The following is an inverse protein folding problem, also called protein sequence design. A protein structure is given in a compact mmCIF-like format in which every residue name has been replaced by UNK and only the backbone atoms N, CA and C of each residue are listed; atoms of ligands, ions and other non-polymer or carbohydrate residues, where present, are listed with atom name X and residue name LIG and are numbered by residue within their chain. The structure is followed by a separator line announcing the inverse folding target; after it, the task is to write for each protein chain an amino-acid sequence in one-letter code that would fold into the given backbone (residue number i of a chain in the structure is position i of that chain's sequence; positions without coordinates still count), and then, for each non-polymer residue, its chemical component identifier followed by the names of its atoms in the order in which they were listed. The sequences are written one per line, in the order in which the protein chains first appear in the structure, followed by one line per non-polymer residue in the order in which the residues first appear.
data_IF_282692072136
#
_entry.id   IF_282692072136
#
_cell.length_a   1.000
_cell.length_b   1.000
_cell.length_c   1.000
_cell.angle_alpha   90.00
_cell.angle_beta   90.00
_cell.angle_gamma   90.00
#
_symmetry.space_group_name_H-M   'P 1'
#
loop_
_entity.id
_entity.type
_entity.pdbx_description
1 polymer ?
#
# COMPACT_ATOMS: atom_id res chain seq x y z
N UNK A 1 20.85 6.26 -12.99
CA UNK A 1 19.90 5.44 -11.83
C UNK A 1 20.18 4.10 -12.57
N UNK A 2 21.01 3.05 -11.96
CA UNK A 2 21.29 1.61 -12.01
C UNK A 2 19.95 0.74 -11.70
N UNK A 3 19.88 -0.35 -12.35
CA UNK A 3 18.92 -1.65 -11.91
C UNK A 3 18.60 -1.49 -10.94
N UNK A 4 19.85 -1.79 -9.68
CA UNK A 4 19.68 -2.23 -8.18
C UNK A 4 19.48 -0.42 -8.03
N UNK A 5 19.60 0.71 -8.07
CA UNK A 5 18.89 1.60 -7.70
C UNK A 5 17.56 2.19 -7.75
N UNK A 6 17.25 1.50 -8.84
CA UNK A 6 15.76 1.92 -9.12
C UNK A 6 14.89 0.85 -8.53
N UNK A 7 15.68 -0.55 -7.96
CA UNK A 7 14.85 -1.53 -7.05
C UNK A 7 15.13 -1.08 -6.03
N UNK A 8 15.88 -0.88 -5.51
CA UNK A 8 16.03 0.24 -3.99
C UNK A 8 14.44 1.64 -3.92
N UNK A 9 14.58 2.08 -4.74
CA UNK A 9 13.40 2.82 -4.89
C UNK A 9 12.06 2.60 -5.03
N UNK A 10 11.82 1.33 -5.80
CA UNK A 10 10.56 0.61 -5.89
C UNK A 10 10.53 0.07 -4.86
N UNK A 11 11.14 -0.61 -3.95
CA UNK A 11 10.71 -0.65 -2.64
C UNK A 11 10.52 0.08 -1.51
N UNK A 12 11.05 1.09 -1.37
CA UNK A 12 10.14 2.39 -0.60
C UNK A 12 8.75 2.46 -1.17
N UNK A 13 8.80 3.12 -2.58
CA UNK A 13 7.41 3.44 -3.19
C UNK A 13 6.37 2.42 -2.27
N UNK A 14 7.11 0.66 -2.74
CA UNK A 14 5.80 -0.18 -2.07
C UNK A 14 5.68 0.31 -0.37
N UNK A 15 6.70 -0.05 0.28
CA UNK A 15 6.63 0.21 1.52
C UNK A 15 5.64 1.40 2.43
N UNK A 16 6.00 2.72 1.43
CA UNK A 16 5.01 3.93 1.52
C UNK A 16 3.60 3.88 1.30
N UNK A 17 3.09 2.47 -0.22
CA UNK A 17 2.25 2.22 -0.70
C UNK A 17 1.41 1.58 0.26
N UNK A 18 1.75 0.63 1.04
CA UNK A 18 1.59 -0.37 1.55
C UNK A 18 1.21 0.77 3.56
N UNK A 19 1.62 1.70 3.84
CA UNK A 19 1.59 2.64 5.20
C UNK A 19 0.41 3.62 4.72
N UNK A 20 0.38 3.31 3.64
CA UNK A 20 -1.17 4.32 3.04
C UNK A 20 -2.30 3.42 3.23
N UNK A 21 -2.10 2.22 2.44
CA UNK A 21 -3.64 1.07 2.87
C UNK A 21 -3.51 0.79 4.20
N UNK A 22 -2.89 0.64 4.95
CA UNK A 22 -2.59 0.15 6.55
C UNK A 22 -3.64 1.49 6.98
N UNK A 23 -3.60 2.81 6.79
CA UNK A 23 -3.95 4.25 7.02
C UNK A 23 -5.76 4.17 6.61
N UNK A 24 -5.89 3.98 5.31
CA UNK A 24 -7.48 3.36 4.48
C UNK A 24 -8.28 2.52 5.30
N UNK A 25 -7.02 1.71 5.52
CA UNK A 25 -8.24 0.15 6.06
C UNK A 25 -8.54 0.67 7.41
N UNK A 26 -7.77 1.15 7.97
CA UNK A 26 -8.23 1.45 9.43
C UNK A 26 -9.30 2.85 9.72
N UNK A 27 -9.07 3.67 8.63
CA UNK A 27 -10.42 4.23 8.56
C UNK A 27 -11.62 3.64 7.99
N UNK A 28 -11.92 2.55 7.63
CA UNK A 28 -12.56 2.01 6.78
C UNK A 28 -13.35 0.59 8.18
N UNK A 29 -12.68 0.43 8.79
CA UNK A 29 -13.24 -0.40 9.41
C UNK A 29 -13.67 -0.53 11.03
N UNK A 30 -13.61 1.47 11.04
CA UNK A 30 -14.06 2.21 12.01
C UNK A 30 -15.49 2.77 11.76
N UNK A 31 -15.92 2.64 10.32
CA UNK A 31 -16.66 3.33 9.51
C UNK A 31 -18.04 2.24 8.73
N UNK A 32 -16.91 1.43 8.95
CA UNK A 32 -18.32 -0.23 8.30
C UNK A 32 -19.55 -0.81 9.64
N UNK A 33 -20.23 -0.13 9.57
CA UNK A 33 -21.01 -0.34 10.84
C UNK A 33 -22.37 -1.67 10.09
N UNK A 34 -22.84 -1.28 8.66
CA UNK A 34 -23.89 -2.08 8.16
C UNK A 34 -23.89 -3.38 7.46
N UNK A 35 -22.50 -3.84 7.53
CA UNK A 35 -21.80 -5.25 6.39
C UNK A 35 -20.89 -5.70 7.37
N UNK A 36 -21.10 -6.51 8.39
CA UNK A 36 -20.40 -7.04 9.10
C UNK A 36 -19.25 -7.70 8.32
N UNK A 37 -19.54 -8.81 6.93
CA UNK A 37 -18.94 -9.91 6.38
C UNK A 37 -17.53 -8.61 5.68
N UNK A 38 -17.83 -7.59 5.49
CA UNK A 38 -16.86 -6.49 4.57
C UNK A 38 -15.93 -6.33 5.57
N UNK A 39 -16.79 -6.02 7.10
CA UNK A 39 -16.10 -5.35 7.92
C UNK A 39 -15.09 -6.34 8.31
N UNK A 40 -15.15 -7.83 8.82
CA UNK A 40 -14.14 -8.78 8.66
C UNK A 40 -13.08 -8.83 7.64
N UNK A 41 -13.67 -8.41 6.65
CA UNK A 41 -12.36 -8.64 5.57
C UNK A 41 -11.57 -7.82 5.15
N UNK A 42 -12.28 -6.04 5.48
CA UNK A 42 -11.14 -5.50 5.79
C UNK A 42 -10.50 -5.17 7.28
N UNK A 43 -10.75 -5.73 8.05
CA UNK A 43 -9.33 -6.40 9.28
C UNK A 43 -9.26 -7.17 9.40
N UNK A 44 -9.20 -8.44 8.42
CA UNK A 44 -8.27 -9.33 8.08
C UNK A 44 -6.98 -8.53 6.89
N UNK A 45 -7.29 -8.29 5.78
CA UNK A 45 -6.88 -7.37 5.54
C UNK A 45 -5.64 -6.22 5.63
N UNK A 46 -6.20 -5.78 6.58
CA UNK A 46 -5.36 -4.56 7.36
C UNK A 46 -4.20 -5.59 8.63
N UNK A 47 -4.67 -7.05 8.97
CA UNK A 47 -3.48 -7.92 9.40
C UNK A 47 -2.65 -8.28 7.88
N UNK A 48 -2.79 -8.53 6.86
CA UNK A 48 -2.14 -8.80 5.89
C UNK A 48 -0.92 -7.78 5.69
N UNK A 49 -1.47 -6.53 5.50
CA UNK A 49 -1.25 -4.88 4.86
C UNK A 49 0.06 -4.91 6.32
N UNK A 50 -0.24 -5.71 7.49
CA UNK A 50 0.78 -5.27 8.56
C UNK A 50 2.07 -6.38 8.01
N UNK A 51 1.83 -7.64 7.59
CA UNK A 51 2.89 -8.07 7.53
C UNK A 51 3.54 -7.93 6.52
N UNK A 52 2.86 -7.67 5.12
CA UNK A 52 3.63 -7.05 4.05
C UNK A 52 4.45 -5.91 4.40
N UNK A 53 4.03 -4.76 5.19
CA UNK A 53 5.01 -3.83 5.82
C UNK A 53 6.49 -4.21 6.51
N UNK A 54 6.12 -4.89 7.40
CA UNK A 54 7.35 -6.29 7.87
C UNK A 54 8.26 -6.85 7.19
N UNK A 55 7.62 -7.48 6.08
CA UNK A 55 8.41 -8.14 5.39
C UNK A 55 8.77 -7.34 4.31
N UNK A 56 8.30 -6.25 3.93
CA UNK A 56 9.09 -4.82 3.54
C UNK A 56 10.63 -4.23 4.26
N UNK A 57 10.13 -4.16 5.24
CA UNK A 57 11.24 -3.45 5.59
C UNK A 57 12.45 -4.62 6.11
N UNK A 58 11.70 -5.96 6.80
CA UNK A 58 13.22 -6.54 6.35
C UNK A 58 13.98 -6.66 5.05
N UNK A 59 13.61 -6.58 4.14
CA UNK A 59 13.81 -6.29 2.78
C UNK A 59 14.58 -5.20 2.61
N UNK A 60 14.28 -4.32 2.87
CA UNK A 60 14.81 -3.04 2.98
C UNK A 60 16.50 -3.08 3.96
N UNK A 61 16.35 -3.67 4.86
CA UNK A 61 17.25 -3.64 6.18
C UNK A 61 18.31 -4.48 5.28
N UNK A 62 17.82 -5.63 4.97
CA UNK A 62 19.19 -6.58 4.45
C UNK A 62 19.47 -6.25 3.24
N UNK A 63 18.98 -5.17 2.26
CA UNK A 63 19.77 -4.54 1.18
C UNK A 63 20.70 -3.28 1.51
N UNK A 64 20.65 -2.94 2.99
CA UNK A 64 21.34 -1.92 3.69
C UNK A 64 20.64 -0.33 3.06
N UNK A 65 19.29 -0.20 1.95
CA UNK A 65 18.45 0.37 1.88
C UNK A 65 18.41 1.82 2.91
N UNK A 66 18.93 3.08 2.46
CA UNK A 66 18.35 3.99 3.48
C UNK A 66 16.99 4.36 3.26
N UNK A 67 16.64 5.06 4.56
CA UNK A 67 15.04 5.47 4.78
C UNK A 67 14.97 6.92 4.49
N UNK A 68 15.89 7.62 4.30
CA UNK A 68 16.06 9.33 4.11
C UNK A 68 15.28 9.39 2.47
N UNK A 69 15.10 8.55 1.73
CA UNK A 69 14.13 8.33 0.41
C UNK A 69 13.15 8.36 0.81
N UNK A 70 11.90 8.20 1.49
CA UNK A 70 10.79 7.61 2.00
C UNK A 70 10.21 8.63 1.57
N UNK A 71 9.97 9.88 1.39
CA UNK A 71 9.71 10.93 2.37
C UNK A 71 9.09 11.59 0.28
N UNK A 72 10.05 11.39 -0.98
CA UNK A 72 9.61 11.60 -2.24
C UNK A 72 8.31 10.38 -2.15
N UNK A 73 8.48 9.48 -2.15
CA UNK A 73 7.62 8.13 -2.24
C UNK A 73 6.22 8.14 -1.63
N UNK A 74 6.51 9.05 -0.35
CA UNK A 74 4.62 9.33 0.17
C UNK A 74 4.04 10.32 -0.21
N UNK A 75 5.05 11.06 -0.97
CA UNK A 75 4.29 12.32 -1.79
C UNK A 75 3.32 12.47 -2.99
N UNK A 76 4.02 11.02 -3.77
CA UNK A 76 3.41 10.66 -5.14
C UNK A 76 1.76 9.45 -4.62
N UNK A 77 2.50 8.77 -3.46
CA UNK A 77 1.59 7.89 -3.15
C UNK A 77 -0.39 8.66 -2.79
N UNK A 78 0.41 9.89 -1.81
CA UNK A 78 -0.52 10.92 -1.47
C UNK A 78 -1.50 11.88 -2.55
N UNK A 79 -0.81 11.82 -3.68
CA UNK A 79 -1.68 12.53 -4.48
C UNK A 79 -2.50 11.19 -4.89
N UNK A 80 -1.74 10.04 -4.86
CA UNK A 80 -3.06 8.84 -5.56
C UNK A 80 -4.33 8.54 -4.32
N UNK A 81 -3.55 9.02 -3.27
CA UNK A 81 -4.68 8.78 -1.65
C UNK A 81 -5.73 9.75 -1.63
N UNK A 82 -5.45 10.71 -2.51
CA UNK A 82 -6.46 11.95 -2.41
C UNK A 82 -7.40 11.98 -2.97
N UNK A 83 -7.04 10.81 -4.35
CA UNK A 83 -8.41 10.31 -4.76
C UNK A 83 -9.26 9.28 -4.76
N UNK A 84 -8.67 8.97 -3.93
CA UNK A 84 -9.08 7.61 -2.95
C UNK A 84 -9.86 7.71 -1.50
N UNK A 85 -8.99 8.48 -1.10
CA UNK A 85 -9.12 8.76 0.43
C UNK A 85 -10.41 10.03 1.13
N UNK A 86 -11.04 10.44 0.31
CA UNK A 86 -12.06 11.60 0.78
C UNK A 86 -12.64 10.75 1.84
N UNK A 87 -13.25 11.94 2.75
CA UNK A 87 -14.00 11.39 3.64
C UNK A 87 -15.71 10.92 3.14
N UNK A 88 -15.29 9.68 2.31
CA UNK A 88 -16.99 9.75 2.04
C UNK A 88 -18.11 9.43 3.33
N UNK A 89 -19.49 9.90 3.41
CA UNK A 89 -20.32 9.70 4.08
C UNK A 89 -20.60 8.03 4.04
N UNK A 90 -21.65 7.85 4.88
CA UNK A 90 -21.63 6.46 5.48
C UNK A 90 -22.41 5.49 4.61
N UNK A 91 -23.12 6.36 3.92
CA UNK A 91 -24.18 6.20 2.70
C UNK A 91 -23.11 5.75 1.15
N UNK A 92 -21.50 6.31 1.48
CA UNK A 92 -20.65 6.46 0.39
C UNK A 92 -20.02 5.01 0.42
N UNK A 93 -20.27 3.72 0.89
CA UNK A 93 -19.52 2.84 1.16
C UNK A 93 -19.23 2.01 -0.05
N UNK A 94 -20.19 2.37 -1.26
CA UNK A 94 -20.01 1.42 -2.48
C UNK A 94 -18.57 1.81 -3.24
N UNK A 95 -18.38 3.46 -2.99
CA UNK A 95 -17.15 4.55 -3.37
C UNK A 95 -16.15 4.04 -3.12
N UNK A 96 -16.36 4.00 -1.34
CA UNK A 96 -14.85 3.19 -0.38
C UNK A 96 -14.83 2.03 -0.93
N UNK A 97 -15.71 0.93 -1.23
CA UNK A 97 -15.39 -0.65 -2.24
C UNK A 97 -14.56 -0.31 -3.26
N UNK A 98 -15.03 0.29 -4.36
CA UNK A 98 -14.54 0.95 -5.57
C UNK A 98 -13.12 1.04 -5.59
N UNK A 99 -13.17 2.43 -4.86
CA UNK A 99 -11.60 2.95 -4.33
C UNK A 99 -10.40 1.98 -3.79
N UNK A 100 -10.84 0.97 -3.21
CA UNK A 100 -10.24 -0.02 -2.20
C UNK A 100 -9.75 -1.22 -3.57
N UNK A 101 -10.82 -1.27 -4.77
CA UNK A 101 -10.90 -2.13 -5.49
C UNK A 101 -9.70 -1.68 -6.73
N UNK A 102 -9.95 -0.30 -6.70
CA UNK A 102 -8.73 0.21 -7.73
C UNK A 102 -7.20 0.01 -7.00
N UNK A 103 -7.22 0.34 -5.99
CA UNK A 103 -5.82 0.46 -5.09
C UNK A 103 -5.18 -0.87 -5.28
N UNK A 104 -5.73 -2.06 -4.73
CA UNK A 104 -5.38 -3.12 -4.62
C UNK A 104 -5.21 -4.04 -6.30
N UNK A 105 -5.39 -3.03 -7.37
CA UNK A 105 -4.75 -2.77 -8.61
C UNK A 105 -3.41 -2.84 -8.89
N UNK A 106 -3.75 -1.39 -8.31
CA UNK A 106 -2.02 -0.48 -8.54
C UNK A 106 -1.24 -1.64 -7.71
N UNK A 107 -1.42 -1.98 -6.21
CA UNK A 107 -0.67 -2.99 -5.06
C UNK A 107 0.04 -4.00 -6.23
N UNK A 108 -0.94 -5.00 -7.00
CA UNK A 108 -0.70 -5.79 -7.86
C UNK A 108 0.12 -5.14 -8.44
N UNK A 109 0.04 -4.39 -9.20
CA UNK A 109 1.40 -4.20 -10.34
C UNK A 109 2.57 -3.42 -9.92
N UNK A 110 2.44 -3.09 -8.91
CA UNK A 110 3.60 -2.16 -8.05
C UNK A 110 4.60 -4.00 -7.63
N UNK A 111 3.74 -5.15 -7.05
CA UNK A 111 4.40 -6.10 -6.52
C UNK A 111 5.31 -6.86 -7.58
N UNK A 112 3.88 -6.77 -9.14
CA UNK A 112 4.90 -7.71 -9.96
C UNK A 112 5.74 -6.99 -10.85
N UNK A 113 5.67 -5.88 -10.70
CA UNK A 113 7.24 -4.95 -11.19
C UNK A 113 8.41 -5.32 -10.31
N UNK A 114 8.09 -4.79 -8.91
CA UNK A 114 9.17 -5.37 -8.20
C UNK A 114 9.76 -7.06 -7.89
N UNK A 115 8.93 -7.88 -8.33
CA UNK A 115 9.43 -9.12 -8.63
C UNK A 115 9.97 -9.69 -9.63
N UNK A 116 9.61 -8.88 -10.76
CA UNK A 116 10.37 -9.07 -11.68
C UNK A 116 11.76 -8.12 -11.80
N UNK A 117 11.57 -7.40 -11.31
CA UNK A 117 13.21 -6.04 -11.01
C UNK A 117 14.01 -7.26 -10.49
N UNK A 118 13.60 -7.98 -8.88
CA UNK A 118 14.35 -8.45 -8.08
C UNK A 118 14.67 -9.84 -9.09
N UNK A 119 14.35 -10.95 -9.95
CA UNK A 119 14.30 -11.74 -10.46
C UNK A 119 15.20 -11.41 -11.30
N UNK A 120 15.78 -10.32 -12.07
CA UNK A 120 16.74 -9.67 -13.28
C UNK A 120 18.17 -9.71 -12.83
N UNK A 121 17.48 -8.78 -11.39
CA UNK A 121 18.97 -8.21 -10.63
C UNK A 121 19.58 -9.02 -9.84
N UNK A 122 19.29 -10.91 -10.12
CA UNK A 122 19.94 -12.09 -9.40
C UNK A 122 20.82 -12.05 -10.82
#
# INVERSE_FOLDING_TARGET
MTDIENYHDWLRDAHAMEKQAESMLKSMAKRVNNYPELGTRIEQHLYETRQQITLLEGIISRNQISRSVLKDSMSKIAALGQSIGGIFPEDEIVKGVISSYVFEQFEIACYTSLITAAEKGR
#
